data_IF_314995555604
#
_entry.id   IF_314995555604
#
_cell.length_a   1.000
_cell.length_b   1.000
_cell.length_c   1.000
_cell.angle_alpha   90.00
_cell.angle_beta   90.00
_cell.angle_gamma   90.00
#
_symmetry.space_group_name_H-M   'P 1'
#
loop_
_entity.id
_entity.type
_entity.pdbx_description
1 polymer ?
#
# COMPACT_ATOMS: atom_id res chain seq x y z
N UNK A 1 -6.57 -2.15 18.41
CA UNK A 1 -7.15 -3.05 17.44
C UNK A 1 -5.82 -2.57 15.93
N UNK A 2 -5.15 -3.56 15.42
CA UNK A 2 -4.32 -4.19 14.66
C UNK A 2 -4.84 -2.64 13.57
N UNK A 3 -3.61 -2.06 12.81
CA UNK A 3 -3.95 -0.79 12.16
C UNK A 3 -3.33 -1.86 10.65
N UNK A 4 -4.25 -1.68 9.79
CA UNK A 4 -4.10 -2.35 8.29
C UNK A 4 -3.79 -1.16 7.37
N UNK A 5 -2.44 -1.53 7.08
CA UNK A 5 -1.63 -0.68 5.99
C UNK A 5 -1.96 -1.06 4.55
N UNK A 6 -2.57 -0.51 3.51
CA UNK A 6 -2.59 -0.71 2.12
C UNK A 6 -1.79 -0.09 1.21
N UNK A 7 -1.05 -1.03 0.59
CA UNK A 7 0.13 -0.71 -0.59
C UNK A 7 -0.98 0.19 -1.84
N UNK A 8 -1.02 1.22 -1.40
CA UNK A 8 -1.64 1.79 -2.63
C UNK A 8 -0.79 2.79 -3.01
N UNK A 9 0.27 2.54 -3.49
CA UNK A 9 1.62 3.66 -4.14
C UNK A 9 1.64 3.42 -5.93
N UNK A 10 0.41 2.36 -6.13
CA UNK A 10 0.06 2.70 -7.86
C UNK A 10 -1.04 3.89 -7.93
N UNK A 11 -1.92 3.96 -6.62
CA UNK A 11 -2.99 5.24 -6.79
C UNK A 11 -2.38 6.89 -7.13
N UNK A 12 -3.29 7.02 -8.19
CA UNK A 12 -3.07 8.30 -8.76
C UNK A 12 -4.48 9.27 -9.32
N UNK A 13 -4.95 10.09 -9.40
CA UNK A 13 -5.79 10.67 -10.20
C UNK A 13 -5.99 10.01 -11.46
N UNK A 14 -6.86 9.35 -11.76
CA UNK A 14 -7.49 8.94 -12.81
C UNK A 14 -6.97 7.52 -13.10
N UNK A 15 -6.24 6.54 -12.21
CA UNK A 15 -5.70 5.84 -12.41
C UNK A 15 -6.45 4.63 -12.91
N UNK A 16 -6.43 3.54 -13.18
CA UNK A 16 -6.91 2.44 -14.24
C UNK A 16 -6.12 1.25 -13.63
N UNK A 17 -6.83 -0.27 -13.64
CA UNK A 17 -6.66 -1.34 -13.18
C UNK A 17 -6.13 -1.54 -11.94
N UNK A 18 -4.61 -1.82 -11.32
CA UNK A 18 -4.38 -2.25 -9.82
C UNK A 18 -4.51 -1.18 -9.23
N UNK A 19 -4.62 0.11 -9.44
CA UNK A 19 -4.32 1.57 -8.75
C UNK A 19 -5.95 2.10 -8.52
N UNK A 20 -7.22 1.76 -9.48
CA UNK A 20 -8.44 1.90 -9.09
C UNK A 20 -8.48 0.53 -8.01
N UNK A 21 -8.08 -0.23 -8.28
CA UNK A 21 -8.50 -1.74 -7.15
C UNK A 21 -7.94 -1.05 -5.82
N UNK A 22 -6.97 -0.74 -5.82
CA UNK A 22 -6.10 -0.55 -4.40
C UNK A 22 -6.98 0.48 -3.89
N UNK A 23 -7.04 2.05 -4.25
CA UNK A 23 -8.32 2.81 -4.31
C UNK A 23 -9.24 2.49 -3.44
N UNK A 24 -10.15 1.66 -3.82
CA UNK A 24 -11.74 0.93 -3.96
C UNK A 24 -11.45 0.42 -2.64
N UNK A 25 -10.46 -0.41 -2.36
CA UNK A 25 -10.55 -1.52 -1.55
C UNK A 25 -10.05 -0.49 0.22
N UNK A 26 -9.13 0.55 -0.09
CA UNK A 26 -8.94 1.10 0.99
C UNK A 26 -10.00 2.03 1.81
N UNK A 27 -10.98 2.91 0.67
CA UNK A 27 -12.21 2.86 0.83
C UNK A 27 -13.09 1.94 1.41
N UNK A 28 -12.96 0.68 0.69
CA UNK A 28 -13.75 0.10 1.69
C UNK A 28 -13.59 -0.80 2.66
N UNK A 29 -12.30 -0.93 3.13
CA UNK A 29 -12.21 -1.38 4.56
C UNK A 29 -12.27 -0.29 5.54
N UNK A 30 -11.80 0.87 5.18
CA UNK A 30 -12.22 2.13 6.11
C UNK A 30 -13.60 2.73 6.14
N UNK A 31 -14.86 2.44 5.09
CA UNK A 31 -15.82 2.21 5.02
C UNK A 31 -16.58 1.47 5.98
N UNK A 32 -15.83 0.07 6.38
CA UNK A 32 -16.63 -0.38 6.99
C UNK A 32 -16.21 -0.60 8.63
N UNK A 33 -15.08 0.46 8.44
CA UNK A 33 -15.12 0.93 10.18
C UNK A 33 -13.77 0.13 10.99
N UNK A 34 -12.86 -0.57 9.51
CA UNK A 34 -11.71 -0.70 10.20
C UNK A 34 -10.26 0.38 9.93
N UNK A 35 -9.27 0.16 10.66
CA UNK A 35 -8.09 1.40 11.22
C UNK A 35 -6.77 1.24 9.92
N UNK A 36 -7.50 1.86 8.98
CA UNK A 36 -6.56 1.91 7.66
C UNK A 36 -5.92 3.02 7.24
N UNK A 37 -4.50 2.49 6.99
CA UNK A 37 -3.33 3.95 6.44
C UNK A 37 -3.15 3.47 4.94
N UNK A 38 -3.50 4.26 4.66
CA UNK A 38 -3.11 3.82 2.63
C UNK A 38 -1.30 4.82 2.64
N UNK A 39 -0.57 3.45 1.87
CA UNK A 39 0.65 3.50 1.82
C UNK A 39 0.57 4.42 -0.02
N UNK A 40 1.03 5.64 0.09
CA UNK A 40 0.86 6.30 -1.11
C UNK A 40 2.13 7.10 -1.88
N UNK A 41 2.20 7.50 -3.01
CA UNK A 41 3.08 8.10 -3.56
C UNK A 41 2.74 9.80 -3.47
N UNK A 42 1.28 10.02 -3.12
CA UNK A 42 1.15 11.47 -2.94
C UNK A 42 -0.61 11.18 -2.17
N UNK A 43 -0.49 11.88 -0.87
CA UNK A 43 -1.56 11.69 0.27
C UNK A 43 -2.46 12.61 -0.51
N UNK A 44 -2.43 13.07 -1.82
CA UNK A 44 -4.33 13.85 -2.09
C UNK A 44 -4.66 13.00 -2.95
N UNK A 45 -4.09 11.74 -3.43
CA UNK A 45 -4.77 11.02 -4.11
C UNK A 45 -6.03 9.76 -3.65
N UNK A 46 -6.27 9.96 -2.02
CA UNK A 46 -7.32 9.06 -1.33
C UNK A 46 -7.80 10.04 0.44
N UNK A 47 -9.21 9.55 0.34
CA UNK A 47 -9.69 10.76 1.56
C UNK A 47 -9.43 9.82 2.67
N UNK A 48 -8.47 9.10 3.17
CA UNK A 48 -8.25 8.51 4.51
C UNK A 48 -6.62 8.70 5.01
N UNK A 49 -6.48 8.64 6.47
CA UNK A 49 -5.24 8.38 6.53
C UNK A 49 -4.38 7.72 5.80
N UNK A 50 -3.07 8.67 5.81
CA UNK A 50 -1.98 8.58 4.48
C UNK A 50 -0.90 8.49 5.11
N UNK A 51 0.33 7.39 4.35
CA UNK A 51 1.58 7.75 4.74
C UNK A 51 2.35 7.61 3.01
N UNK A 52 3.01 8.65 2.61
CA UNK A 52 3.74 9.06 1.86
C UNK A 52 5.35 8.66 1.45
N UNK A 53 5.31 7.35 0.66
CA UNK A 53 6.55 6.42 0.44
C UNK A 53 7.22 7.05 -0.87
N UNK A 54 8.13 7.60 -0.06
CA UNK A 54 9.27 8.58 -0.85
C UNK A 54 10.19 6.99 -1.66
N UNK A 55 10.21 5.71 -1.13
CA UNK A 55 11.24 5.28 -1.95
C UNK A 55 10.96 4.90 -3.25
N UNK A 56 12.50 4.95 -4.01
CA UNK A 56 12.60 4.62 -5.45
C UNK A 56 13.34 3.10 -5.31
N UNK A 57 13.56 2.22 -6.11
CA UNK A 57 12.25 1.68 -7.44
C UNK A 57 11.32 0.21 -6.59
N UNK A 58 10.62 0.03 -7.12
CA UNK A 58 9.36 -0.79 -6.96
C UNK A 58 10.17 -2.04 -6.10
N UNK A 59 11.07 -2.43 -6.40
CA UNK A 59 11.56 -3.70 -6.01
C UNK A 59 11.98 -3.41 -4.85
N UNK A 60 12.63 -2.49 -4.27
CA UNK A 60 12.77 -2.00 -3.10
C UNK A 60 11.63 -1.53 -2.01
N UNK A 61 10.62 -0.98 -2.78
CA UNK A 61 9.37 -1.09 -1.87
C UNK A 61 8.66 -2.39 -1.71
N UNK A 62 8.32 -3.11 -2.14
CA UNK A 62 8.16 -4.89 -2.57
C UNK A 62 9.10 -5.62 -1.47
N UNK A 63 9.99 -5.48 -1.48
CA UNK A 63 11.00 -6.30 -0.54
C UNK A 63 11.50 -5.44 0.44
N UNK A 64 11.92 -4.45 0.57
CA UNK A 64 11.82 -4.45 2.24
C UNK A 64 10.62 -2.92 2.60
N UNK A 65 10.00 -2.06 1.85
CA UNK A 65 9.48 -1.16 2.18
C UNK A 65 7.91 -1.72 2.81
N UNK A 66 7.45 -2.85 2.23
CA UNK A 66 5.98 -3.15 2.58
C UNK A 66 6.67 -4.36 4.45
N UNK A 67 7.79 -5.05 3.98
CA UNK A 67 8.00 -5.70 5.42
C UNK A 67 8.65 -5.06 6.49
N UNK A 68 8.56 -3.38 6.41
CA UNK A 68 9.15 -2.16 7.37
C UNK A 68 7.44 -1.71 7.77
N UNK A 69 6.66 -1.41 6.86
CA UNK A 69 5.08 -1.24 6.44
C UNK A 69 4.53 -2.30 7.96
N UNK A 70 4.85 -3.73 7.56
CA UNK A 70 4.08 -4.82 8.43
C UNK A 70 4.67 -5.07 9.91
N UNK A 71 6.03 -4.56 10.19
CA UNK A 71 6.49 -4.33 11.14
C UNK A 71 5.95 -3.42 12.19
N UNK A 72 5.47 -2.21 11.26
CA UNK A 72 5.09 -0.98 11.84
C UNK A 72 3.39 -0.92 12.24
N UNK A 73 2.68 -1.51 11.69
CA UNK A 73 1.18 -1.19 11.24
C UNK A 73 0.88 -2.64 11.69
N UNK A 74 1.59 -3.58 11.95
CA UNK A 74 1.37 -5.01 12.12
C UNK A 74 0.36 -6.24 10.87
N UNK A 75 0.05 -5.78 10.06
CA UNK A 75 -0.32 -6.41 8.78
C UNK A 75 -0.47 -4.89 7.38
N UNK A 76 0.08 -5.76 6.74
CA UNK A 76 0.01 -4.56 5.23
C UNK A 76 -0.46 -5.81 4.33
N UNK A 77 -1.90 -5.17 3.12
CA UNK A 77 -2.45 -5.72 2.25
C UNK A 77 -1.50 -5.41 1.21
N UNK A 78 -1.19 -5.87 0.07
CA UNK A 78 -0.34 -5.22 -0.98
C UNK A 78 -1.41 -6.17 -2.11
N UNK A 79 -0.86 -6.01 -3.27
CA UNK A 79 -1.54 -6.41 -4.60
C UNK A 79 -0.39 -6.81 -5.77
N UNK A 80 1.11 -6.38 -5.29
CA UNK A 80 2.17 -6.92 -5.88
C UNK A 80 2.30 -7.85 -5.53
N UNK A 81 2.83 -8.80 -6.88
CA UNK A 81 3.83 -10.19 -6.49
C UNK A 81 5.28 -9.97 -6.37
N UNK A 82 5.63 -10.18 -5.22
CA UNK A 82 7.18 -10.35 -4.72
C UNK A 82 7.70 -10.59 -5.67
N UNK A 83 8.66 -10.23 -6.77
CA UNK A 83 9.79 -10.82 -7.31
C UNK A 83 10.73 -10.80 -6.00
N UNK A 84 11.81 -11.51 -5.79
CA UNK A 84 13.05 -11.64 -5.37
C UNK A 84 14.02 -11.13 -5.96
N UNK A 85 14.37 -10.42 -5.44
CA UNK A 85 15.70 -9.43 -5.31
C UNK A 85 16.98 -10.52 -5.89
N UNK A 86 17.28 -11.58 -5.69
CA UNK A 86 18.30 -12.60 -5.22
C UNK A 86 17.37 -13.66 -6.10
N UNK A 87 17.71 -13.73 -7.12
CA UNK A 87 17.17 -15.53 -7.74
C UNK A 87 17.74 -16.42 -6.43
N UNK A 88 16.48 -17.19 -6.13
CA UNK A 88 17.14 -18.43 -4.90
C UNK A 88 15.84 -19.51 -5.39
N UNK A 89 15.87 -20.53 -5.52
CA UNK A 89 15.07 -21.51 -5.92
C UNK A 89 14.89 -22.08 -4.65
#
# INVERSE_FOLDING_TARGET
MARVAVDATAVRPGARGIGRVARGTVEALAGRGLDVVALVRDARAVGVPAEVVRARPAVLWEQVGLRRAAREHGAVLTFTERLPLLGGG
#
